data_IF_354892423702
#
_entry.id   IF_354892423702
#
_cell.length_a   1.000
_cell.length_b   1.000
_cell.length_c   1.000
_cell.angle_alpha   90.00
_cell.angle_beta   90.00
_cell.angle_gamma   90.00
#
_symmetry.space_group_name_H-M   'P 1'
#
loop_
_entity.id
_entity.type
_entity.pdbx_description
1 polymer ?
#
# COMPACT_ATOMS: atom_id res chain seq x y z
N UNK A 1 -53.39 -52.84 -44.45
CA UNK A 1 -52.50 -52.40 -44.17
C UNK A 1 -51.54 -53.46 -44.23
N UNK A 2 -50.70 -53.67 -44.89
CA UNK A 2 -49.83 -54.99 -45.06
C UNK A 2 -48.57 -54.98 -43.98
N UNK A 3 -48.34 -56.13 -43.57
CA UNK A 3 -47.95 -56.27 -42.23
C UNK A 3 -46.49 -55.72 -42.64
N UNK A 4 -45.81 -55.58 -43.83
CA UNK A 4 -44.48 -54.93 -44.20
C UNK A 4 -44.85 -53.32 -43.73
N UNK A 5 -45.54 -52.44 -43.67
CA UNK A 5 -45.45 -51.08 -43.85
C UNK A 5 -45.53 -50.53 -42.08
N UNK A 6 -46.62 -51.59 -41.37
CA UNK A 6 -46.97 -51.67 -39.82
C UNK A 6 -45.54 -51.46 -39.05
N UNK A 7 -44.65 -52.69 -39.83
CA UNK A 7 -43.14 -53.28 -39.01
C UNK A 7 -42.10 -52.05 -39.40
N UNK A 8 -42.27 -51.23 -40.67
CA UNK A 8 -41.55 -49.73 -41.33
C UNK A 8 -41.56 -48.91 -40.00
N UNK A 9 -42.83 -48.27 -40.05
CA UNK A 9 -43.82 -47.38 -39.35
C UNK A 9 -42.98 -47.93 -37.62
N UNK A 10 -43.16 -49.08 -37.36
CA UNK A 10 -42.75 -49.27 -36.12
C UNK A 10 -41.14 -48.65 -36.01
N UNK A 11 -40.44 -49.40 -36.73
CA UNK A 11 -38.84 -48.90 -37.19
C UNK A 11 -38.64 -47.76 -37.06
N UNK A 12 -39.19 -47.02 -37.90
CA UNK A 12 -39.06 -45.34 -38.04
C UNK A 12 -39.26 -44.64 -36.41
N UNK A 13 -40.77 -45.57 -35.53
CA UNK A 13 -40.99 -44.43 -34.74
C UNK A 13 -39.53 -45.13 -33.34
N UNK A 14 -39.61 -46.38 -33.57
CA UNK A 14 -38.42 -46.50 -32.30
C UNK A 14 -37.15 -45.78 -32.51
N UNK A 15 -36.65 -45.30 -33.83
CA UNK A 15 -35.40 -44.44 -34.33
C UNK A 15 -35.53 -43.14 -33.51
N UNK A 16 -36.94 -42.27 -33.67
CA UNK A 16 -37.27 -41.37 -33.53
C UNK A 16 -37.00 -40.66 -31.92
N UNK A 17 -37.97 -41.81 -31.45
CA UNK A 17 -37.72 -42.21 -29.81
C UNK A 17 -36.54 -42.50 -29.21
N UNK A 18 -35.52 -42.98 -29.85
CA UNK A 18 -34.27 -43.09 -29.23
C UNK A 18 -33.46 -41.56 -29.59
N UNK A 19 -33.77 -41.33 -31.11
CA UNK A 19 -33.05 -39.65 -30.99
C UNK A 19 -33.64 -38.95 -30.12
N UNK A 20 -34.92 -38.91 -30.07
CA UNK A 20 -35.30 -37.88 -28.90
C UNK A 20 -34.59 -37.82 -27.63
N UNK A 21 -34.92 -38.72 -26.96
CA UNK A 21 -34.43 -39.75 -25.74
C UNK A 21 -32.69 -39.15 -25.73
N UNK A 22 -31.73 -39.33 -26.92
CA UNK A 22 -30.52 -39.25 -26.64
C UNK A 22 -30.65 -37.30 -26.54
N UNK A 23 -31.29 -36.83 -27.47
CA UNK A 23 -31.18 -35.64 -27.48
C UNK A 23 -31.97 -34.61 -25.75
N UNK A 24 -32.71 -35.37 -25.27
CA UNK A 24 -33.21 -35.06 -23.71
C UNK A 24 -32.13 -34.91 -23.18
N UNK A 25 -31.41 -35.91 -23.29
CA UNK A 25 -30.04 -36.76 -22.31
C UNK A 25 -28.62 -35.83 -22.23
N UNK A 26 -28.62 -35.58 -23.38
CA UNK A 26 -27.46 -34.02 -23.86
C UNK A 26 -27.75 -32.86 -23.03
N UNK A 27 -29.35 -32.52 -23.61
CA UNK A 27 -29.47 -31.23 -22.94
C UNK A 27 -29.99 -31.13 -21.66
N UNK A 28 -29.96 -32.03 -20.66
CA UNK A 28 -29.96 -31.78 -19.48
C UNK A 28 -28.69 -32.20 -18.72
N UNK A 29 -27.95 -32.99 -19.52
CA UNK A 29 -26.33 -32.31 -19.05
C UNK A 29 -25.65 -31.11 -19.63
N UNK A 30 -25.92 -30.55 -20.44
CA UNK A 30 -25.30 -29.41 -20.82
C UNK A 30 -25.91 -28.28 -20.05
N UNK A 31 -27.22 -28.58 -19.79
CA UNK A 31 -28.03 -27.43 -19.01
C UNK A 31 -27.06 -27.50 -17.07
N UNK A 32 -26.95 -29.33 -17.06
CA UNK A 32 -26.27 -29.05 -15.66
C UNK A 32 -24.42 -28.11 -15.94
N UNK A 33 -24.37 -28.50 -16.65
CA UNK A 33 -23.11 -27.97 -16.74
C UNK A 33 -22.68 -26.58 -16.83
N UNK A 34 -23.98 -25.93 -17.15
CA UNK A 34 -23.95 -24.55 -17.80
C UNK A 34 -24.35 -23.79 -16.17
N UNK A 35 -25.57 -24.49 -15.43
CA UNK A 35 -25.55 -24.29 -14.35
C UNK A 35 -23.88 -24.02 -13.47
N UNK A 36 -23.23 -25.11 -13.38
CA UNK A 36 -22.26 -25.19 -12.07
C UNK A 36 -21.02 -24.23 -12.96
N UNK A 37 -20.87 -24.21 -14.40
CA UNK A 37 -20.00 -22.64 -14.32
C UNK A 37 -20.43 -21.71 -14.49
N UNK A 38 -21.90 -21.38 -13.98
CA UNK A 38 -22.61 -20.56 -13.31
C UNK A 38 -22.16 -19.89 -12.45
N UNK A 39 -21.80 -21.26 -11.75
CA UNK A 39 -21.73 -21.07 -9.67
C UNK A 39 -20.21 -20.71 -9.62
N UNK A 40 -19.51 -21.30 -10.48
CA UNK A 40 -18.39 -21.27 -10.36
C UNK A 40 -18.02 -20.14 -10.61
N UNK A 41 -18.16 -19.14 -11.92
CA UNK A 41 -18.18 -17.95 -11.91
C UNK A 41 -18.53 -16.91 -11.17
N UNK A 42 -19.75 -17.06 -10.64
CA UNK A 42 -19.76 -16.23 -9.53
C UNK A 42 -19.76 -16.42 -8.39
N UNK A 43 -18.77 -17.47 -7.73
CA UNK A 43 -18.08 -17.77 -6.24
C UNK A 43 -16.61 -16.91 -6.67
N UNK A 44 -16.05 -17.42 -7.99
CA UNK A 44 -14.71 -16.86 -8.41
C UNK A 44 -15.11 -15.35 -8.36
N UNK A 45 -15.90 -14.43 -9.09
CA UNK A 45 -15.93 -13.00 -8.76
C UNK A 45 -16.25 -12.81 -7.10
N UNK A 46 -16.97 -13.31 -6.55
CA UNK A 46 -17.00 -13.16 -5.01
C UNK A 46 -15.79 -13.13 -4.35
N UNK A 47 -15.38 -14.44 -4.39
CA UNK A 47 -13.51 -14.10 -4.22
C UNK A 47 -12.74 -13.35 -4.35
N UNK A 48 -12.74 -12.69 -5.55
CA UNK A 48 -11.72 -12.00 -6.25
C UNK A 48 -11.96 -10.48 -5.42
N UNK A 49 -13.43 -10.19 -4.88
CA UNK A 49 -13.83 -9.08 -4.74
C UNK A 49 -13.38 -9.13 -2.78
N UNK A 50 -13.33 -10.35 -2.71
CA UNK A 50 -13.14 -10.37 -1.28
C UNK A 50 -11.40 -10.58 -0.90
N UNK A 51 -10.70 -10.94 -2.20
CA UNK A 51 -9.46 -10.42 -1.70
C UNK A 51 -8.78 -8.98 -1.98
N UNK A 52 -9.74 -8.34 -2.95
CA UNK A 52 -9.57 -7.21 -2.84
C UNK A 52 -9.76 -6.65 -1.98
N UNK A 53 -11.05 -6.19 -0.73
CA UNK A 53 -10.96 -5.64 0.18
C UNK A 53 -10.48 -5.88 1.12
N UNK A 54 -9.33 -7.22 1.11
CA UNK A 54 -8.79 -7.25 2.49
C UNK A 54 -7.29 -6.60 1.93
N UNK A 55 -6.83 -6.90 0.49
CA UNK A 55 -5.62 -5.94 0.08
C UNK A 55 -5.83 -4.52 0.58
N UNK A 56 -6.77 -4.06 0.23
CA UNK A 56 -7.18 -2.60 1.12
C UNK A 56 -6.87 -2.34 1.80
N UNK A 57 -7.39 -3.00 3.03
CA UNK A 57 -7.77 -2.82 4.49
C UNK A 57 -5.96 -2.80 5.02
N UNK A 58 -5.46 -4.37 4.22
CA UNK A 58 -4.02 -4.42 4.66
C UNK A 58 -3.39 -3.08 3.96
N UNK A 59 -3.26 -2.17 3.22
CA UNK A 59 -3.29 -1.36 2.71
C UNK A 59 -3.15 0.29 3.74
N UNK A 60 -4.43 -0.08 3.89
CA UNK A 60 -4.92 1.38 4.64
C UNK A 60 -4.31 1.22 5.73
N UNK A 61 -4.03 0.24 6.36
CA UNK A 61 -3.22 0.33 7.77
C UNK A 61 -1.84 0.25 7.45
N UNK A 62 -1.15 -0.22 6.93
CA UNK A 62 0.25 0.41 6.68
C UNK A 62 0.28 1.71 6.45
N UNK A 63 -0.24 2.55 4.88
CA UNK A 63 -0.34 3.89 5.22
C UNK A 63 -0.98 5.02 6.56
N UNK A 64 -1.66 4.39 7.20
CA UNK A 64 -2.20 4.58 8.50
C UNK A 64 -0.87 4.35 9.83
N UNK A 65 -0.03 3.68 9.60
CA UNK A 65 1.25 3.12 10.27
C UNK A 65 2.06 4.14 10.12
N UNK A 66 2.42 4.24 8.93
CA UNK A 66 3.34 5.44 8.32
C UNK A 66 3.11 6.69 9.06
N UNK A 67 1.88 7.30 8.54
CA UNK A 67 1.62 8.37 8.65
C UNK A 67 1.35 8.78 10.11
N UNK A 68 1.32 7.72 11.33
CA UNK A 68 1.10 7.43 12.93
C UNK A 68 2.64 7.93 13.08
N UNK A 69 3.39 6.92 12.52
CA UNK A 69 5.14 7.22 12.90
C UNK A 69 5.55 8.74 12.52
N UNK A 70 5.36 9.06 11.48
CA UNK A 70 5.90 10.44 10.76
C UNK A 70 5.03 11.79 11.69
N UNK A 71 3.90 10.79 12.04
CA UNK A 71 3.30 11.90 12.48
C UNK A 71 4.15 12.74 14.06
N UNK A 72 4.15 11.73 14.78
CA UNK A 72 4.98 11.39 16.27
C UNK A 72 6.30 11.80 15.78
N UNK A 73 6.88 11.61 14.93
CA UNK A 73 8.56 12.65 14.92
C UNK A 73 8.05 13.87 14.79
N UNK A 74 7.36 14.81 13.94
CA UNK A 74 7.08 15.43 13.94
C UNK A 74 6.70 16.42 14.91
N UNK A 75 6.01 15.64 16.01
CA UNK A 75 5.12 16.52 17.20
C UNK A 75 6.02 16.16 18.25
N UNK A 76 7.13 15.07 18.51
CA UNK A 76 7.97 15.17 19.26
C UNK A 76 9.34 16.07 19.10
N UNK A 77 9.35 17.02 17.55
CA UNK A 77 10.54 17.99 17.32
C UNK A 77 9.44 19.30 17.77
N UNK A 78 8.37 19.50 17.26
CA UNK A 78 7.41 20.74 17.35
C UNK A 78 6.50 21.20 18.21
N UNK A 79 6.29 20.02 18.69
CA UNK A 79 5.25 20.12 19.97
C UNK A 79 4.13 21.08 19.93
N UNK A 80 4.26 20.96 18.58
CA UNK A 80 2.52 21.38 18.26
C UNK A 80 1.92 19.75 17.82
N UNK A 81 0.42 20.40 17.12
CA UNK A 81 -0.68 19.76 16.63
C UNK A 81 -0.66 19.17 14.83
N UNK A 82 0.18 19.19 14.86
CA UNK A 82 0.63 19.26 13.27
C UNK A 82 0.35 17.23 13.14
N UNK A 83 -0.52 17.08 11.69
CA UNK A 83 -0.38 15.73 12.05
C UNK A 83 -0.19 15.43 10.38
N UNK A 84 0.66 14.66 10.26
CA UNK A 84 1.18 13.97 8.61
C UNK A 84 0.07 13.02 8.13
N UNK A 85 -0.81 13.17 6.70
CA UNK A 85 -1.58 12.32 6.60
C UNK A 85 -0.90 11.95 5.01
N UNK A 86 -1.40 10.60 4.66
CA UNK A 86 -1.29 9.89 3.22
C UNK A 86 -2.51 9.41 2.91
N UNK A 87 -2.99 10.07 1.93
CA UNK A 87 -4.11 9.88 1.17
C UNK A 87 -4.11 9.32 0.10
N UNK A 88 -4.89 8.84 -1.04
CA UNK A 88 -4.97 7.86 -2.65
C UNK A 88 -5.94 8.55 -3.16
N UNK A 89 -5.54 8.69 -3.81
CA UNK A 89 -6.92 8.94 -5.07
C UNK A 89 -6.52 8.11 -6.66
N UNK A 90 -7.53 7.76 -7.05
CA UNK A 90 -7.54 6.64 -8.69
C UNK A 90 -7.34 8.10 -9.66
N UNK A 91 -6.39 8.48 -9.94
CA UNK A 91 -6.70 9.61 -11.41
C UNK A 91 -5.58 8.84 -12.35
N UNK A 92 -6.84 9.14 -13.55
CA UNK A 92 -6.48 8.16 -14.84
C UNK A 92 -5.48 6.96 -15.25
N UNK A 93 -6.65 6.17 -14.20
CA UNK A 93 -5.91 4.58 -14.24
C UNK A 93 -5.02 4.31 -13.29
N UNK A 94 -4.35 5.28 -12.68
CA UNK A 94 -3.01 5.37 -11.78
C UNK A 94 -3.40 5.76 -10.23
N UNK A 95 -2.84 5.11 -9.41
CA UNK A 95 -2.76 5.25 -7.74
C UNK A 95 -1.83 6.32 -7.64
N UNK A 96 -2.72 7.47 -7.43
CA UNK A 96 -1.11 8.62 -6.60
C UNK A 96 -1.65 8.81 -5.68
N UNK A 97 -0.51 8.79 -4.70
CA UNK A 97 -0.45 9.46 -2.90
C UNK A 97 -0.21 10.63 -3.21
N UNK A 98 -0.98 11.38 -2.12
CA UNK A 98 -0.74 12.71 -1.57
C UNK A 98 -0.83 12.57 -0.59
N UNK A 99 0.78 13.54 0.23
CA UNK A 99 1.05 13.72 1.58
C UNK A 99 0.80 15.07 1.87
N UNK A 100 0.26 15.24 2.82
CA UNK A 100 -0.21 16.74 3.37
C UNK A 100 0.37 16.42 5.10
N UNK A 101 -0.03 18.29 5.25
CA UNK A 101 0.40 18.30 7.42
C UNK A 101 -1.19 18.64 7.29
N UNK A 102 -1.81 18.29 8.07
CA UNK A 102 -3.08 18.73 8.91
C UNK A 102 -2.45 19.50 10.47
N UNK A 103 -3.31 20.77 10.98
CA UNK A 103 -3.48 21.54 11.93
C UNK A 103 -4.82 21.63 11.71
N UNK A 104 -5.29 21.54 12.86
CA UNK A 104 -6.55 21.51 12.65
C UNK A 104 -7.68 21.16 11.56
N UNK A 105 -8.63 22.56 10.80
CA UNK A 105 -9.29 22.45 9.94
C UNK A 105 -8.24 23.04 8.35
N UNK A 106 -7.34 22.94 8.71
CA UNK A 106 -6.37 23.12 7.92
C UNK A 106 -5.49 21.94 7.46
N UNK A 107 -5.69 22.31 6.04
CA UNK A 107 -4.35 21.08 5.55
C UNK A 107 -3.66 21.54 4.29
N UNK A 108 -2.32 21.22 4.06
CA UNK A 108 -1.59 21.85 3.50
C UNK A 108 -0.39 21.16 2.64
N UNK A 109 -0.28 21.71 1.15
CA UNK A 109 0.56 20.53 0.80
C UNK A 109 1.97 20.68 1.29
N UNK A 110 3.16 19.82 1.30
CA UNK A 110 4.47 19.71 2.27
C UNK A 110 5.28 20.67 1.08
N UNK A 111 4.50 21.48 -0.08
CA UNK A 111 5.12 22.01 -1.00
C UNK A 111 4.75 23.44 -0.40
N UNK A 112 3.68 23.47 -0.17
CA UNK A 112 2.80 24.91 0.12
C UNK A 112 3.21 25.24 1.66
N UNK A 113 3.45 24.38 2.52
CA UNK A 113 3.70 24.16 3.78
C UNK A 113 4.19 25.58 4.02
N UNK A 114 4.71 26.56 4.90
CA UNK A 114 5.31 27.70 5.52
C UNK A 114 6.48 27.00 6.47
N UNK A 115 6.48 25.80 6.70
CA UNK A 115 7.74 25.66 7.78
C UNK A 115 8.84 24.28 6.73
N UNK A 116 9.87 24.11 6.27
CA UNK A 116 10.45 23.94 5.53
C UNK A 116 11.28 22.52 6.74
N UNK A 117 11.48 23.05 8.26
CA UNK A 117 11.90 22.30 9.13
C UNK A 117 10.74 20.74 9.36
N UNK A 118 9.37 20.99 9.61
CA UNK A 118 8.81 19.60 9.63
C UNK A 118 8.63 19.23 8.08
N UNK A 119 9.22 19.38 6.68
CA UNK A 119 9.38 18.67 5.72
C UNK A 119 10.31 17.91 5.82
N UNK A 120 11.25 18.25 6.58
CA UNK A 120 12.92 17.82 6.79
C UNK A 120 12.64 16.15 7.52
N UNK A 121 12.10 16.61 9.02
CA UNK A 121 11.64 16.32 9.76
C UNK A 121 10.81 14.69 9.11
N UNK A 122 9.85 15.13 8.20
CA UNK A 122 8.66 14.29 7.82
C UNK A 122 9.31 13.21 6.51
N UNK A 123 10.45 14.11 6.71
CA UNK A 123 11.55 13.27 5.13
C UNK A 123 11.79 12.13 5.37
N UNK A 124 13.10 12.97 7.05
CA UNK A 124 13.82 11.58 7.41
C UNK A 124 13.06 10.82 7.98
N UNK A 125 11.91 10.60 8.88
CA UNK A 125 10.67 9.51 9.30
C UNK A 125 10.23 9.01 8.56
N UNK A 126 9.68 9.59 7.15
CA UNK A 126 8.86 8.63 5.96
C UNK A 126 10.72 7.54 5.52
N UNK A 127 11.81 7.93 5.30
CA UNK A 127 13.33 7.13 4.46
C UNK A 127 13.19 6.07 6.36
N UNK A 128 12.78 6.25 7.28
CA UNK A 128 13.07 5.40 8.61
C UNK A 128 12.31 4.20 8.76
N UNK A 129 10.82 5.00 8.25
CA UNK A 129 9.53 4.26 8.15
C UNK A 129 9.72 2.94 6.66
N UNK A 130 10.62 3.31 5.58
CA UNK A 130 10.15 2.76 4.47
C UNK A 130 11.52 1.56 4.81
N UNK A 131 12.53 1.59 5.73
CA UNK A 131 13.42 0.81 5.93
C UNK A 131 12.92 0.13 6.50
N UNK A 132 11.96 0.00 7.66
CA UNK A 132 11.68 -0.79 8.78
C UNK A 132 10.65 -1.57 8.34
N UNK A 133 9.69 -1.35 6.98
CA UNK A 133 8.75 -1.81 6.27
C UNK A 133 8.67 -2.91 5.52
N UNK A 134 10.47 -1.94 4.74
CA UNK A 134 10.37 -3.05 3.67
C UNK A 134 10.33 -4.71 3.78
N UNK A 135 10.21 -5.76 2.67
CA UNK A 135 10.01 -6.83 2.66
C UNK A 135 10.82 -7.00 1.25
N UNK A 136 11.74 -7.77 1.35
CA UNK A 136 12.70 -8.30 2.65
C UNK A 136 13.61 -7.50 2.78
N UNK A 137 13.67 -7.76 4.78
CA UNK A 137 14.33 -7.03 5.74
C UNK A 137 15.36 -5.97 4.78
N UNK A 138 15.75 -4.67 4.64
CA UNK A 138 16.84 -4.14 3.87
C UNK A 138 17.88 -4.07 5.68
N UNK A 139 19.21 -3.68 5.24
CA UNK A 139 20.08 -3.25 6.22
C UNK A 139 19.69 -1.68 7.03
N UNK A 140 19.64 -1.54 8.24
CA UNK A 140 18.81 -0.10 8.60
C UNK A 140 20.41 0.88 8.50
N UNK A 141 20.70 1.16 7.11
CA UNK A 141 21.57 2.50 7.45
C UNK A 141 20.51 3.25 6.34
N UNK A 142 20.89 4.55 6.95
CA UNK A 142 20.66 6.02 6.56
C UNK A 142 21.98 6.60 6.28
N UNK A 143 22.19 7.22 4.87
CA UNK A 143 22.67 8.19 3.90
C UNK A 143 21.89 9.80 3.92
N UNK A 144 22.02 10.16 4.67
CA UNK A 144 21.84 11.78 4.54
C UNK A 144 22.68 12.74 3.88
N UNK A 145 22.59 14.24 3.26
CA UNK A 145 23.14 14.86 2.97
C UNK A 145 22.08 16.26 3.23
N UNK A 146 22.72 17.00 3.77
CA UNK A 146 22.31 17.94 4.35
C UNK A 146 20.91 18.01 5.15
N UNK A 147 20.92 17.13 5.75
CA UNK A 147 19.28 17.17 6.68
C UNK A 147 19.52 17.91 7.31
N UNK A 148 18.00 18.60 7.99
CA UNK A 148 17.32 19.18 8.72
C UNK A 148 17.88 21.00 8.36
N UNK A 149 18.04 20.90 7.41
CA UNK A 149 18.91 22.61 6.82
C UNK A 149 17.87 22.90 6.84
N UNK A 150 16.59 23.11 7.32
CA UNK A 150 15.71 24.15 7.64
C UNK A 150 15.38 24.07 8.81
N UNK A 151 15.62 23.23 9.71
CA UNK A 151 15.43 23.23 10.84
C UNK A 151 15.88 24.67 12.49
N UNK A 152 15.20 25.66 12.07
CA UNK A 152 15.40 27.01 13.07
C UNK A 152 14.80 26.77 14.57
N UNK A 153 15.46 27.58 15.19
CA UNK A 153 15.30 27.71 16.82
C UNK A 153 15.70 26.61 17.70
N UNK A 154 16.92 26.64 18.76
CA UNK A 154 17.47 26.38 19.06
C UNK A 154 16.58 24.86 19.65
N UNK A 155 15.69 25.18 20.79
CA UNK A 155 14.38 24.04 21.17
C UNK A 155 14.28 22.51 20.21
N UNK A 156 14.09 23.40 19.17
CA UNK A 156 13.40 22.36 17.75
C UNK A 156 15.20 21.36 17.10
N UNK A 157 16.05 22.12 17.50
CA UNK A 157 17.57 21.75 17.05
C UNK A 157 17.97 20.39 18.21
N UNK A 158 17.58 20.76 19.44
CA UNK A 158 17.88 20.01 20.26
C UNK A 158 17.14 19.00 20.34
N UNK A 159 15.94 18.84 20.12
CA UNK A 159 14.71 17.97 19.47
C UNK A 159 14.89 17.20 18.47
N UNK A 160 15.71 17.78 17.27
CA UNK A 160 15.95 17.01 16.47
C UNK A 160 17.18 16.08 16.61
N UNK A 161 18.02 17.16 17.56
CA UNK A 161 19.30 15.58 17.52
C UNK A 161 18.81 14.82 18.07
N UNK A 162 18.45 14.92 19.34
CA UNK A 162 17.58 13.65 20.73
C UNK A 162 16.86 12.77 19.67
N UNK A 163 15.84 13.07 18.41
CA UNK A 163 15.12 12.61 17.82
C UNK A 163 16.39 11.12 17.21
N UNK A 164 17.31 12.02 16.59
CA UNK A 164 18.63 11.23 15.80
C UNK A 164 19.06 10.17 16.35
N UNK A 165 19.79 10.58 17.56
CA UNK A 165 20.38 9.83 18.52
C UNK A 165 19.29 8.77 19.05
N UNK A 166 18.48 8.60 19.42
CA UNK A 166 17.38 8.29 19.77
C UNK A 166 17.45 6.93 18.73
N UNK A 167 16.89 6.97 17.55
CA UNK A 167 16.95 6.38 16.42
C UNK A 167 18.06 5.56 16.20
N UNK A 168 19.23 6.02 16.15
CA UNK A 168 20.46 5.18 15.95
C UNK A 168 20.76 4.41 17.37
N UNK A 169 20.30 4.72 18.27
CA UNK A 169 20.62 4.09 19.62
C UNK A 169 19.55 2.72 19.91
N UNK A 170 17.95 2.90 19.75
CA UNK A 170 17.57 2.09 20.19
C UNK A 170 17.00 1.74 19.20
N UNK A 171 16.70 1.60 17.73
CA UNK A 171 16.59 1.53 16.52
C UNK A 171 17.67 0.66 15.91
N UNK A 172 18.60 0.35 16.21
CA UNK A 172 19.64 -0.24 15.82
C UNK A 172 20.43 0.46 13.45
N UNK A 173 19.99 1.73 13.78
CA UNK A 173 20.08 2.23 12.58
C UNK A 173 21.79 3.23 13.07
N UNK A 174 22.25 2.18 11.60
CA UNK A 174 23.27 3.30 11.48
C UNK A 174 22.95 4.47 10.29
N UNK A 175 23.63 5.94 10.90
CA UNK A 175 23.41 7.04 10.18
C UNK A 175 24.66 7.07 9.69
N UNK A 176 24.64 8.18 8.39
CA UNK A 176 25.79 8.67 7.57
C UNK A 176 25.44 9.92 7.63
N UNK A 177 25.89 10.91 8.04
CA UNK A 177 25.91 12.03 7.88
C UNK A 177 26.98 13.40 6.71
N UNK A 178 26.11 13.97 5.87
CA UNK A 178 27.02 15.29 5.57
C UNK A 178 26.53 16.28 5.90
N UNK A 179 27.34 17.21 6.71
CA UNK A 179 26.45 18.25 7.01
C UNK A 179 27.50 19.68 7.38
N UNK A 180 27.12 20.68 6.77
CA UNK A 180 28.06 21.86 7.60
C UNK A 180 27.24 22.48 8.91
N UNK A 181 26.07 22.12 8.92
CA UNK A 181 25.60 22.25 10.60
C UNK A 181 26.34 21.96 11.58
N UNK A 182 26.97 22.68 12.89
CA UNK A 182 27.12 22.61 13.75
C UNK A 182 26.93 22.15 14.68
N UNK A 183 25.40 22.40 15.09
CA UNK A 183 24.45 21.82 15.98
C UNK A 183 24.18 20.05 15.62
N UNK A 184 24.66 19.76 14.30
CA UNK A 184 23.95 17.96 13.88
C UNK A 184 25.31 17.41 14.17
N UNK A 185 26.47 17.98 14.42
CA UNK A 185 27.14 17.35 15.13
C UNK A 185 27.42 16.35 15.75
N UNK A 186 27.69 14.90 15.99
CA UNK A 186 26.92 14.10 16.69
C UNK A 186 28.01 12.76 16.23
N UNK A 187 28.38 11.74 17.12
CA UNK A 187 28.90 10.45 16.83
C UNK A 187 30.31 10.65 16.20
N UNK A 188 31.05 9.75 15.24
CA UNK A 188 32.44 10.24 14.79
C UNK A 188 31.96 10.75 14.18
N UNK A 189 32.65 11.71 14.20
CA UNK A 189 32.97 13.49 13.26
C UNK A 189 34.39 13.29 12.37
N UNK A 190 34.14 13.47 10.90
CA UNK A 190 34.97 13.10 10.39
C UNK A 190 34.96 14.38 9.31
N UNK A 191 36.19 15.09 9.35
CA UNK A 191 36.34 16.68 9.50
C UNK A 191 37.02 16.48 7.99
N UNK A 192 36.00 16.97 6.38
CA UNK A 192 36.68 16.83 5.21
C UNK A 192 36.87 18.24 4.96
N UNK A 193 37.49 19.07 5.62
CA UNK A 193 37.83 20.31 4.91
C UNK A 193 38.99 20.50 5.24
N UNK A 194 39.49 19.61 5.64
CA UNK A 194 41.47 19.75 5.75
C UNK A 194 42.36 18.67 4.68
N UNK A 195 41.20 18.45 3.79
CA UNK A 195 41.98 17.71 2.63
C UNK A 195 42.41 18.84 1.94
#
# INVERSE_FOLDING_TARGET
>A
MKDGELIAWRRKTNLLIGELSHQKRRYSEERRMFKDAEKETQCQAESLKLVQQVAEIIQNQAHEQIARTVTTCIQTVFQDKTEFKISFSKARGKTEARLSFANGDKEESPLEASSGGKVDVASFALRLVSILLSRPQRRRLLVLDEPFRFVHGEEYRERTRALVEEMAGKMDFQVIMSTGLRWLQMGNIIDVSKT
#
